data_IF_205491788760
#
_entry.id   IF_205491788760
#
_cell.length_a   1.000
_cell.length_b   1.000
_cell.length_c   1.000
_cell.angle_alpha   90.00
_cell.angle_beta   90.00
_cell.angle_gamma   90.00
#
_symmetry.space_group_name_H-M   'P 1'
#
loop_
_entity.id
_entity.type
_entity.pdbx_description
1 polymer ?
#
# COMPACT_ATOMS: atom_id res chain seq x y z
N UNK A 1 -52.25 -30.26 -72.35
CA UNK A 1 -51.33 -28.97 -72.84
C UNK A 1 -50.04 -28.99 -71.74
N UNK A 2 -49.45 -28.24 -71.71
CA UNK A 2 -48.05 -27.66 -71.20
C UNK A 2 -48.08 -27.66 -69.28
N UNK A 3 -46.87 -26.93 -69.29
CA UNK A 3 -45.77 -27.46 -68.97
C UNK A 3 -44.83 -27.29 -67.77
N UNK A 4 -43.89 -28.28 -67.53
CA UNK A 4 -43.23 -28.12 -66.06
C UNK A 4 -42.69 -26.45 -65.59
N UNK A 5 -42.15 -26.57 -64.37
CA UNK A 5 -41.51 -25.45 -64.04
C UNK A 5 -41.12 -25.93 -62.44
N UNK A 6 -40.00 -26.80 -62.46
CA UNK A 6 -38.84 -26.93 -61.37
C UNK A 6 -38.25 -25.61 -60.84
N UNK A 7 -38.86 -25.13 -59.42
CA UNK A 7 -37.70 -24.46 -58.64
C UNK A 7 -36.63 -24.69 -57.87
N UNK A 8 -35.29 -24.95 -58.05
CA UNK A 8 -34.20 -25.47 -57.27
C UNK A 8 -34.29 -24.34 -56.18
N UNK A 9 -34.59 -24.95 -54.54
CA UNK A 9 -34.19 -24.01 -53.70
C UNK A 9 -32.61 -24.58 -53.08
N UNK A 10 -32.27 -23.17 -52.85
CA UNK A 10 -30.71 -22.99 -53.11
C UNK A 10 -30.56 -22.72 -51.07
N UNK A 11 -30.62 -23.46 -50.50
CA UNK A 11 -30.10 -23.16 -48.97
C UNK A 11 -29.45 -22.16 -48.53
N UNK A 12 -29.38 -20.91 -48.15
CA UNK A 12 -28.71 -19.95 -47.70
C UNK A 12 -28.34 -19.90 -46.22
N UNK A 13 -26.70 -20.41 -45.93
CA UNK A 13 -26.02 -20.62 -44.89
C UNK A 13 -25.94 -19.30 -44.23
N UNK A 14 -27.07 -18.95 -43.27
CA UNK A 14 -26.70 -17.51 -42.21
C UNK A 14 -25.66 -18.33 -41.06
N UNK A 15 -24.42 -17.55 -41.69
CA UNK A 15 -23.05 -18.15 -40.58
C UNK A 15 -23.33 -16.79 -39.16
N UNK A 16 -23.67 -17.21 -38.22
CA UNK A 16 -23.88 -16.27 -37.52
C UNK A 16 -22.72 -16.27 -36.65
N UNK A 17 -21.76 -15.56 -36.76
CA UNK A 17 -20.48 -15.22 -35.75
C UNK A 17 -20.99 -14.50 -34.56
N UNK A 18 -20.99 -15.49 -34.17
CA UNK A 18 -21.13 -15.24 -32.05
C UNK A 18 -19.52 -14.85 -31.88
N UNK A 19 -19.44 -13.43 -32.10
CA UNK A 19 -18.26 -12.50 -31.14
C UNK A 19 -18.37 -13.03 -29.73
N UNK A 20 -18.18 -14.08 -29.15
CA UNK A 20 -17.63 -14.04 -27.57
C UNK A 20 -16.49 -12.65 -27.72
N UNK A 21 -17.05 -11.66 -27.47
CA UNK A 21 -15.76 -10.93 -26.74
C UNK A 21 -15.28 -11.06 -24.91
N UNK A 22 -14.10 -11.42 -25.01
CA UNK A 22 -13.07 -11.83 -24.21
C UNK A 22 -12.94 -10.29 -23.19
N UNK A 23 -14.18 -10.37 -22.30
CA UNK A 23 -13.89 -9.03 -21.30
C UNK A 23 -12.28 -8.99 -20.80
N UNK A 24 -11.40 -8.36 -21.01
CA UNK A 24 -10.31 -8.21 -20.35
C UNK A 24 -10.77 -7.35 -19.08
N UNK A 25 -10.31 -8.07 -17.67
CA UNK A 25 -10.24 -7.73 -16.19
C UNK A 25 -9.26 -6.33 -16.44
N UNK A 26 -10.25 -5.13 -17.02
CA UNK A 26 -9.55 -3.77 -17.06
C UNK A 26 -9.24 -3.20 -15.56
N UNK A 27 -8.20 -3.60 -14.95
CA UNK A 27 -7.71 -3.36 -13.58
C UNK A 27 -8.31 -2.22 -12.89
N UNK A 28 -9.03 -1.90 -12.11
CA UNK A 28 -10.07 -0.89 -11.61
C UNK A 28 -9.35 0.38 -11.57
N UNK A 29 -9.82 1.59 -12.19
CA UNK A 29 -9.36 2.70 -12.28
C UNK A 29 -8.61 2.97 -10.76
N UNK A 30 -7.28 3.51 -10.47
CA UNK A 30 -6.76 4.02 -9.06
C UNK A 30 -6.13 2.58 -8.41
N UNK A 31 -6.54 1.38 -8.80
CA UNK A 31 -5.85 0.20 -8.36
C UNK A 31 -4.10 0.75 -7.78
N UNK A 32 -3.07 0.86 -8.62
CA UNK A 32 -1.60 1.26 -8.33
C UNK A 32 -1.65 2.35 -7.24
N UNK A 33 -2.94 3.30 -6.77
CA UNK A 33 -3.08 4.42 -6.11
C UNK A 33 -3.03 3.67 -4.28
N UNK A 34 -3.93 2.54 -4.40
CA UNK A 34 -4.61 1.66 -3.44
C UNK A 34 -4.16 0.51 -3.00
N UNK A 35 -2.37 0.10 -3.46
CA UNK A 35 -1.95 -1.11 -2.82
C UNK A 35 -1.13 -0.83 -2.01
N UNK A 36 -0.61 -0.91 -1.21
CA UNK A 36 0.67 -0.33 0.01
C UNK A 36 1.78 -1.18 -0.21
N UNK A 37 2.51 -1.29 -1.30
CA UNK A 37 3.77 -1.65 -2.26
C UNK A 37 4.56 -0.99 -2.46
N UNK A 38 5.95 -1.46 -1.83
CA UNK A 38 6.85 -0.66 -2.17
C UNK A 38 8.15 -2.25 -3.08
N UNK A 39 7.65 -2.54 -4.63
CA UNK A 39 8.13 -3.59 -4.82
C UNK A 39 9.75 -3.96 -4.46
N UNK A 40 10.70 -2.52 -4.91
CA UNK A 40 11.88 -2.39 -4.55
C UNK A 40 12.48 -3.00 -3.04
N UNK A 41 11.51 -3.27 -2.48
CA UNK A 41 11.36 -3.37 -0.44
C UNK A 41 11.65 -4.99 -0.98
N UNK A 42 11.36 -5.53 -1.79
CA UNK A 42 11.34 -6.82 -1.74
C UNK A 42 12.21 -8.12 -2.63
N UNK A 43 12.62 -6.79 -3.48
CA UNK A 43 14.06 -7.31 -4.50
C UNK A 43 15.24 -6.72 -3.59
N UNK A 44 15.26 -6.21 -2.79
CA UNK A 44 16.32 -5.54 -2.04
C UNK A 44 16.21 -6.71 -0.74
N UNK A 45 15.03 -7.10 -0.23
CA UNK A 45 15.32 -8.10 0.86
C UNK A 45 16.41 -9.66 0.96
N UNK A 46 15.93 -9.96 -0.66
CA UNK A 46 17.44 -10.81 -1.01
C UNK A 46 18.73 -10.74 -0.63
N UNK A 47 19.45 -9.41 -0.85
CA UNK A 47 20.47 -9.10 -0.72
C UNK A 47 20.68 -9.25 1.03
N UNK A 48 19.45 -8.06 1.69
CA UNK A 48 19.20 -8.26 3.27
C UNK A 48 19.71 -9.61 3.62
N UNK A 49 18.54 -10.47 3.20
CA UNK A 49 18.69 -11.85 3.71
C UNK A 49 20.24 -12.41 3.68
N UNK A 50 21.10 -12.46 2.47
CA UNK A 50 22.06 -12.82 2.33
C UNK A 50 23.48 -11.97 3.50
N UNK A 51 23.07 -10.81 3.82
CA UNK A 51 23.45 -10.04 4.89
C UNK A 51 23.63 -10.92 6.56
N UNK A 52 22.07 -10.77 6.33
CA UNK A 52 21.43 -11.11 7.90
C UNK A 52 21.97 -12.46 8.27
N UNK A 53 21.13 -13.11 7.92
CA UNK A 53 20.88 -14.57 7.46
C UNK A 53 22.09 -15.64 7.16
N UNK A 54 23.09 -14.91 6.79
CA UNK A 54 24.29 -15.63 6.37
C UNK A 54 25.70 -15.02 6.89
N UNK A 55 25.80 -13.95 5.95
CA UNK A 55 27.57 -13.21 6.19
C UNK A 55 27.70 -12.53 7.82
N UNK A 56 26.65 -12.30 8.26
CA UNK A 56 26.84 -11.27 9.49
C UNK A 56 26.99 -12.57 10.88
N UNK A 57 25.83 -13.33 11.23
CA UNK A 57 25.98 -14.57 11.69
C UNK A 57 27.45 -15.24 11.54
N UNK A 58 27.98 -15.31 10.24
CA UNK A 58 29.27 -16.35 10.37
C UNK A 58 30.42 -15.37 10.78
N UNK A 59 30.29 -13.92 10.55
CA UNK A 59 31.01 -12.82 10.58
C UNK A 59 32.08 -12.75 9.22
N UNK A 60 31.70 -13.30 7.80
CA UNK A 60 32.05 -13.06 6.55
C UNK A 60 32.14 -12.11 6.07
N UNK A 61 33.16 -11.10 6.55
CA UNK A 61 33.37 -9.97 5.90
C UNK A 61 33.66 -10.15 4.72
N UNK A 62 34.58 -10.87 4.31
CA UNK A 62 34.89 -11.15 2.54
C UNK A 62 33.23 -10.78 1.75
N UNK A 63 32.51 -11.78 2.50
CA UNK A 63 30.91 -11.64 1.63
C UNK A 63 30.74 -10.24 2.11
N UNK A 64 30.01 -10.00 3.23
CA UNK A 64 30.16 -8.56 3.18
C UNK A 64 30.46 -7.35 2.64
N UNK A 65 31.79 -6.99 1.41
CA UNK A 65 32.54 -6.68 0.86
C UNK A 65 31.98 -7.13 0.02
N UNK A 66 31.87 -7.93 -0.71
CA UNK A 66 31.15 -8.11 -2.20
C UNK A 66 29.99 -8.03 -2.22
N UNK A 67 29.04 -7.80 -1.67
CA UNK A 67 27.56 -7.40 -0.92
C UNK A 67 27.36 -6.09 -1.20
N UNK A 68 28.48 -5.60 -1.35
CA UNK A 68 28.43 -3.95 -0.90
C UNK A 68 27.87 -3.02 -2.45
N UNK A 69 28.06 -3.82 -3.67
CA UNK A 69 27.64 -3.11 -5.02
C UNK A 69 25.92 -3.23 -5.01
N UNK A 70 25.62 -4.31 -4.24
CA UNK A 70 24.25 -4.55 -4.74
C UNK A 70 23.25 -3.71 -3.28
N UNK A 71 24.36 -3.72 -2.41
CA UNK A 71 23.57 -2.82 -1.34
C UNK A 71 23.38 -1.32 -1.55
N UNK A 72 24.44 -0.79 -2.60
CA UNK A 72 24.51 0.24 -3.02
C UNK A 72 23.46 0.61 -4.06
N UNK A 73 23.01 -0.27 -5.13
CA UNK A 73 22.02 -0.07 -5.92
C UNK A 73 21.11 -0.44 -5.45
N UNK A 74 20.73 -1.27 -4.55
CA UNK A 74 19.26 -0.80 -4.13
C UNK A 74 19.04 0.39 -3.16
N UNK A 75 19.81 0.52 -2.56
CA UNK A 75 19.62 2.32 -1.21
C UNK A 75 19.52 3.34 -1.92
N UNK A 76 20.47 3.42 -3.19
CA UNK A 76 19.96 4.19 -4.32
C UNK A 76 18.86 4.40 -4.66
N UNK A 77 18.46 3.42 -5.35
CA UNK A 77 17.42 2.81 -6.29
C UNK A 77 16.01 3.27 -5.34
N UNK A 78 15.90 2.81 -4.01
CA UNK A 78 15.48 3.03 -2.87
C UNK A 78 14.60 4.61 -2.49
N UNK A 79 15.63 5.55 -2.47
CA UNK A 79 15.79 6.57 -2.25
C UNK A 79 15.35 7.39 -3.80
N UNK A 80 14.60 7.00 -4.47
CA UNK A 80 14.41 7.44 -6.13
C UNK A 80 12.95 7.03 -6.16
N UNK A 81 12.28 6.16 -4.96
CA UNK A 81 11.09 5.88 -5.16
C UNK A 81 9.66 7.13 -5.04
N UNK A 82 9.12 6.72 -5.57
CA UNK A 82 7.55 7.65 -5.36
C UNK A 82 6.55 6.76 -4.50
N UNK A 83 6.19 6.93 -3.56
CA UNK A 83 5.39 6.10 -3.24
C UNK A 83 4.15 6.39 -3.51
N UNK A 84 3.44 4.77 -3.63
CA UNK A 84 1.91 5.21 -4.00
C UNK A 84 1.08 5.86 -3.13
N UNK A 85 -0.19 6.08 -3.93
CA UNK A 85 -0.81 7.27 -3.49
C UNK A 85 -1.34 6.89 -2.16
N UNK A 86 -1.87 5.70 -1.70
CA UNK A 86 -2.38 5.43 -0.27
C UNK A 86 -1.02 5.56 0.92
N UNK A 87 0.27 5.97 0.66
CA UNK A 87 1.43 6.16 1.15
C UNK A 87 1.92 7.59 1.24
N UNK A 88 0.79 8.63 0.83
CA UNK A 88 1.01 9.47 0.68
C UNK A 88 1.72 10.55 1.35
N UNK A 89 0.55 10.01 2.89
CA UNK A 89 0.98 11.05 4.49
C UNK A 89 2.79 10.22 4.94
N UNK A 90 2.85 9.33 4.39
CA UNK A 90 4.29 8.78 4.94
C UNK A 90 5.59 9.10 3.96
N UNK A 91 5.01 10.02 3.37
CA UNK A 91 6.55 10.83 2.17
C UNK A 91 7.67 11.51 2.95
N UNK A 92 6.87 12.24 4.08
CA UNK A 92 7.86 13.04 4.90
C UNK A 92 9.12 11.52 5.59
N UNK A 93 8.66 10.79 6.31
CA UNK A 93 8.78 9.93 7.09
C UNK A 93 9.31 8.85 6.48
N UNK A 94 9.31 8.16 5.26
CA UNK A 94 9.70 7.55 4.07
C UNK A 94 11.58 8.28 3.71
N UNK A 95 11.38 9.66 3.42
CA UNK A 95 12.48 10.17 2.77
C UNK A 95 13.63 10.29 4.22
N UNK A 96 13.03 10.82 5.14
CA UNK A 96 13.84 11.06 6.47
C UNK A 96 14.96 9.18 6.75
N UNK A 97 13.74 8.54 6.86
CA UNK A 97 14.59 6.91 6.77
C UNK A 97 15.18 5.97 5.46
N UNK A 98 15.03 6.94 4.22
CA UNK A 98 15.85 6.45 3.29
C UNK A 98 16.94 7.54 3.01
N UNK A 99 17.16 8.30 3.54
CA UNK A 99 18.04 9.29 3.46
C UNK A 99 19.25 8.55 4.95
N UNK A 100 18.49 8.22 5.65
CA UNK A 100 19.49 6.98 7.01
C UNK A 100 19.90 5.73 6.31
N UNK A 101 19.30 5.38 5.79
CA UNK A 101 19.95 3.92 5.00
C UNK A 101 20.87 4.49 4.11
N UNK A 102 20.85 5.64 3.19
CA UNK A 102 22.24 5.83 2.31
C UNK A 102 23.43 6.33 3.62
N UNK A 103 22.96 6.88 4.45
CA UNK A 103 24.06 7.18 5.55
C UNK A 103 24.51 6.29 6.26
N UNK A 104 23.88 5.05 6.26
CA UNK A 104 24.50 3.82 7.19
C UNK A 104 25.18 2.97 5.82
N UNK A 105 24.52 2.93 4.65
CA UNK A 105 25.60 1.99 2.96
C UNK A 105 26.90 2.87 2.96
N UNK A 106 26.50 4.51 3.76
CA UNK A 106 27.99 4.80 3.18
C UNK A 106 29.21 4.32 4.38
N UNK A 107 28.74 4.38 5.90
CA UNK A 107 29.51 3.84 7.14
C UNK A 107 29.94 2.63 6.46
N UNK A 108 28.96 1.95 6.14
CA UNK A 108 29.06 0.53 5.42
C UNK A 108 30.40 0.49 4.70
N UNK A 109 30.39 1.04 3.65
CA UNK A 109 31.45 1.11 2.43
C UNK A 109 32.48 1.56 3.18
N UNK A 110 33.33 2.60 3.72
CA UNK A 110 34.17 2.99 4.78
C UNK A 110 34.79 1.98 5.37
N UNK A 111 33.85 0.98 6.29
CA UNK A 111 34.41 0.19 6.22
C UNK A 111 35.29 -1.37 5.77
N UNK A 112 35.02 -1.03 4.38
CA UNK A 112 35.33 -2.06 3.50
C UNK A 112 36.59 -2.05 3.02
N UNK A 113 37.28 -0.54 3.27
CA UNK A 113 38.70 -0.11 2.79
C UNK A 113 39.29 0.59 3.56
N UNK A 114 40.21 0.42 4.47
CA UNK A 114 41.20 -0.92 4.92
C UNK A 114 40.16 -1.63 5.48
N UNK A 115 39.26 -2.94 5.38
CA UNK A 115 38.27 -3.88 6.17
C UNK A 115 38.63 -3.46 7.53
N UNK A 116 37.72 -2.94 8.03
CA UNK A 116 37.59 -2.90 9.46
C UNK A 116 36.59 -3.83 9.84
N UNK A 117 36.59 -4.77 10.48
CA UNK A 117 35.50 -6.50 10.40
C UNK A 117 34.65 -5.92 11.24
N UNK A 118 35.15 -4.85 12.41
CA UNK A 118 33.74 -4.94 13.66
C UNK A 118 32.73 -3.22 13.00
N UNK A 119 33.84 -2.39 12.46
CA UNK A 119 32.64 -1.66 11.79
C UNK A 119 31.68 -2.11 10.77
N UNK A 120 32.04 -2.87 10.04
CA UNK A 120 31.76 -3.23 8.99
C UNK A 120 30.33 -4.15 9.52
N UNK A 121 30.42 -5.22 10.74
CA UNK A 121 29.57 -5.99 11.39
C UNK A 121 28.46 -4.98 11.80
N UNK A 122 28.83 -3.65 12.35
CA UNK A 122 27.88 -2.71 13.43
C UNK A 122 27.13 -2.40 11.83
N UNK A 123 27.65 -2.01 11.03
CA UNK A 123 26.75 -1.42 9.29
C UNK A 123 26.07 -1.81 9.11
N UNK A 124 26.55 -3.25 9.08
CA UNK A 124 25.34 -5.01 8.68
C UNK A 124 24.05 -5.17 9.48
N UNK A 125 24.54 -4.73 10.93
CA UNK A 125 23.22 -4.86 11.48
C UNK A 125 22.26 -3.53 11.25
N UNK A 126 23.16 -2.58 11.67
CA UNK A 126 21.84 -1.18 11.27
C UNK A 126 21.10 -1.07 9.74
N UNK A 127 22.30 -1.66 8.58
CA UNK A 127 21.47 -1.96 7.14
C UNK A 127 20.17 -2.37 7.36
N UNK A 128 20.28 -4.10 8.33
CA UNK A 128 19.10 -4.54 8.31
C UNK A 128 17.79 -3.71 9.42
N UNK A 129 18.34 -3.31 10.24
CA UNK A 129 17.46 -2.87 11.13
C UNK A 129 16.73 -1.90 10.46
N UNK A 130 17.61 -0.74 9.81
CA UNK A 130 16.80 0.45 8.77
C UNK A 130 16.02 -0.01 7.65
N UNK A 131 16.34 -1.33 6.81
CA UNK A 131 15.18 -2.03 5.95
C UNK A 131 14.18 -2.34 6.82
N UNK A 132 14.45 -2.68 7.83
CA UNK A 132 13.20 -3.02 8.51
C UNK A 132 11.86 -1.89 8.76
N UNK A 133 12.66 -0.97 9.25
CA UNK A 133 12.06 0.70 9.27
C UNK A 133 11.38 0.63 8.18
N UNK A 134 11.87 0.64 6.75
CA UNK A 134 11.89 1.10 5.50
C UNK A 134 10.37 0.12 5.18
N UNK A 135 10.08 -1.55 5.42
CA UNK A 135 9.44 -2.35 5.68
C UNK A 135 8.33 -1.77 6.63
N UNK A 136 8.13 -1.11 7.85
CA UNK A 136 7.67 -1.25 8.84
C UNK A 136 6.60 0.55 8.54
N UNK A 137 7.35 1.52 7.59
CA UNK A 137 6.48 2.22 7.26
C UNK A 137 5.48 1.88 6.21
N UNK A 138 5.93 1.16 4.96
CA UNK A 138 4.95 0.79 4.00
C UNK A 138 3.91 -0.35 4.59
N UNK A 139 4.11 -1.19 5.56
CA UNK A 139 3.24 -2.33 5.54
C UNK A 139 2.27 -1.79 7.04
N UNK A 140 0.89 -1.63 6.52
CA UNK A 140 0.13 -1.84 7.93
C UNK A 140 -0.01 -2.68 9.23
N UNK A 141 -0.06 -2.09 10.40
CA UNK A 141 -0.13 -3.26 11.04
C UNK A 141 -1.09 -4.03 11.44
N UNK A 142 -2.65 -3.93 10.84
CA UNK A 142 -3.70 -4.83 10.83
C UNK A 142 -4.00 -4.81 9.60
N UNK A 143 -4.80 -5.48 8.50
CA UNK A 143 -5.24 -5.56 7.13
C UNK A 143 -6.42 -4.93 7.07
N UNK A 144 -7.34 -4.56 8.47
CA UNK A 144 -8.56 -3.54 8.68
C UNK A 144 -8.45 -2.39 8.37
N UNK A 145 -7.08 -1.81 9.12
CA UNK A 145 -6.68 -0.44 8.94
C UNK A 145 -6.10 -0.62 7.24
N UNK A 146 -5.72 -1.07 6.63
CA UNK A 146 -5.78 -0.85 5.50
C UNK A 146 -6.87 -0.74 4.39
N UNK A 147 -7.74 -2.00 4.54
CA UNK A 147 -9.21 -2.00 3.79
C UNK A 147 -9.73 -1.10 4.37
N UNK A 148 -10.15 -0.47 5.60
CA UNK A 148 -10.45 1.00 5.45
C UNK A 148 -9.73 2.12 4.82
N UNK A 149 -8.39 1.95 4.79
CA UNK A 149 -7.76 3.06 3.93
C UNK A 149 -8.07 3.15 2.48
N UNK A 150 -8.13 1.75 1.87
CA UNK A 150 -8.58 2.24 0.65
C UNK A 150 -9.65 2.86 0.20
N UNK A 151 -10.93 2.62 1.31
CA UNK A 151 -12.02 3.56 0.91
C UNK A 151 -11.91 4.60 1.15
N UNK A 152 -11.16 5.25 2.39
CA UNK A 152 -10.93 5.98 2.82
C UNK A 152 -10.41 7.48 1.70
N UNK A 153 -9.19 6.79 1.16
CA UNK A 153 -8.72 7.21 0.14
C UNK A 153 -9.01 7.63 -1.21
N UNK A 154 -9.73 6.63 -1.46
CA UNK A 154 -10.86 6.98 -2.72
C UNK A 154 -11.69 8.16 -2.43
N UNK A 155 -12.54 7.90 -1.44
CA UNK A 155 -13.27 9.31 -1.42
C UNK A 155 -13.07 10.14 -1.08
N UNK A 156 -11.57 10.62 0.12
CA UNK A 156 -11.05 11.40 -0.02
C UNK A 156 -10.56 12.29 -1.00
N UNK A 157 -9.57 11.88 -1.50
CA UNK A 157 -8.79 12.26 -2.88
C UNK A 157 -9.24 12.43 -4.52
N UNK A 158 -10.25 11.67 -4.73
CA UNK A 158 -10.72 11.37 -5.52
C UNK A 158 -12.63 11.31 -5.83
N UNK A 159 -13.15 11.07 -5.38
CA UNK A 159 -14.78 10.73 -5.56
C UNK A 159 -15.31 12.35 -4.62
N UNK A 160 -14.44 12.91 -3.62
CA UNK A 160 -15.15 14.64 -3.39
C UNK A 160 -14.86 15.46 -4.39
N UNK A 161 -13.50 15.42 -4.89
CA UNK A 161 -12.88 16.03 -5.92
C UNK A 161 -14.52 16.27 -6.91
N UNK A 162 -14.39 14.84 -7.62
CA UNK A 162 -14.71 14.75 -8.95
C UNK A 162 -16.20 14.83 -8.62
N UNK A 163 -16.60 15.15 -7.62
CA UNK A 163 -18.03 15.31 -7.02
C UNK A 163 -18.84 13.82 -7.64
N UNK A 164 -18.54 12.85 -7.60
CA UNK A 164 -19.27 11.75 -8.06
C UNK A 164 -20.09 11.01 -6.73
N UNK A 165 -21.30 11.54 -6.57
CA UNK A 165 -22.51 10.89 -5.79
C UNK A 165 -22.32 9.67 -5.76
N UNK A 166 -22.56 8.93 -6.34
CA UNK A 166 -22.46 7.51 -6.26
C UNK A 166 -21.44 7.31 -5.84
N UNK A 167 -20.46 7.01 -5.87
CA UNK A 167 -19.19 6.67 -5.48
C UNK A 167 -18.98 7.34 -4.17
N UNK A 168 -19.18 8.68 -3.81
CA UNK A 168 -19.00 8.45 -2.56
C UNK A 168 -20.31 7.91 -1.35
N UNK A 169 -21.46 7.87 -1.45
CA UNK A 169 -22.71 7.12 -1.27
C UNK A 169 -22.01 5.85 -0.83
N UNK A 170 -21.69 5.01 -1.78
CA UNK A 170 -21.38 3.64 -1.78
C UNK A 170 -20.08 3.69 -0.85
N UNK A 171 -19.24 4.40 -1.16
CA UNK A 171 -17.65 4.88 0.14
C UNK A 171 -18.32 4.73 1.29
N UNK A 172 -19.18 5.67 1.73
CA UNK A 172 -19.40 5.49 3.30
C UNK A 172 -20.34 4.78 3.88
N UNK A 173 -20.98 3.42 3.05
CA UNK A 173 -21.61 2.34 3.30
C UNK A 173 -20.32 1.85 3.22
N UNK A 174 -19.52 1.43 2.36
CA UNK A 174 -18.22 0.52 3.11
C UNK A 174 -17.25 0.91 4.04
N UNK A 175 -17.07 2.13 3.99
CA UNK A 175 -16.66 2.45 5.33
C UNK A 175 -17.17 2.20 6.61
N UNK A 176 -18.70 1.78 6.46
CA UNK A 176 -19.29 1.26 7.91
C UNK A 176 -19.17 -0.01 8.17
N UNK A 177 -18.95 -1.01 6.94
CA UNK A 177 -18.79 -2.40 6.96
C UNK A 177 -17.01 -2.37 7.15
N UNK A 178 -15.92 -1.54 6.67
CA UNK A 178 -14.50 -1.92 7.03
C UNK A 178 -14.51 -1.39 8.73
N UNK A 179 -15.09 -0.38 9.15
CA UNK A 179 -15.23 -0.45 10.49
C UNK A 179 -16.00 -0.99 11.19
N UNK A 180 -17.14 -1.86 11.16
CA UNK A 180 -17.49 -3.18 11.94
C UNK A 180 -16.37 -4.02 12.46
N UNK A 181 -15.46 -4.06 11.10
CA UNK A 181 -14.22 -5.36 11.07
C UNK A 181 -13.60 -4.73 11.95
N UNK A 182 -13.03 -3.54 11.42
CA UNK A 182 -11.64 -2.64 12.54
C UNK A 182 -12.39 -2.79 13.79
N UNK A 183 -13.71 -2.94 14.46
CA UNK A 183 -13.75 -2.46 15.78
C UNK A 183 -14.12 -3.93 16.74
N UNK A 184 -13.62 -5.08 15.42
CA UNK A 184 -13.75 -6.43 15.97
C UNK A 184 -11.97 -6.93 16.13
N UNK A 185 -11.59 -6.05 15.22
CA UNK A 185 -9.79 -6.77 15.11
C UNK A 185 -9.30 -6.23 16.31
N UNK A 186 -8.49 -7.57 16.87
CA UNK A 186 -7.42 -7.09 17.80
C UNK A 186 -5.74 -6.99 17.52
N UNK A 187 -5.21 -6.45 18.28
CA UNK A 187 -3.60 -6.38 18.24
C UNK A 187 -2.86 -7.45 18.10
N UNK A 188 -1.57 -8.01 17.50
CA UNK A 188 -0.93 -9.22 17.80
C UNK A 188 -0.29 -8.83 19.03
N UNK A 189 0.37 -9.71 19.48
CA UNK A 189 0.89 -9.77 20.84
C UNK A 189 1.97 -9.35 20.89
N UNK A 190 2.82 -8.89 19.81
CA UNK A 190 4.01 -7.69 19.65
C UNK A 190 3.87 -6.58 20.03
N UNK A 191 2.25 -5.98 19.36
CA UNK A 191 1.52 -4.54 19.91
C UNK A 191 0.96 -4.38 21.13
N UNK A 192 0.33 -5.38 22.05
CA UNK A 192 -0.41 -5.71 23.06
C UNK A 192 -0.19 -4.04 24.12
N UNK A 193 0.63 -3.46 24.52
CA UNK A 193 1.38 -2.47 24.66
C UNK A 193 0.51 -0.99 24.66
N UNK A 194 0.20 -0.91 23.32
CA UNK A 194 -0.47 -0.02 22.47
C UNK A 194 -2.30 -0.21 22.76
N UNK A 195 -2.59 -1.60 23.02
CA UNK A 195 -3.72 -1.71 22.76
C UNK A 195 -5.16 -0.66 23.40
N UNK A 196 -4.67 0.04 24.55
CA UNK A 196 -5.64 1.18 24.69
C UNK A 196 -5.78 2.22 24.37
N UNK A 197 -4.61 2.59 23.56
CA UNK A 197 -4.66 3.75 22.77
C UNK A 197 -5.53 3.23 21.35
N UNK A 198 -5.12 2.27 21.07
CA UNK A 198 -5.71 1.90 19.49
C UNK A 198 -7.28 2.00 20.11
N UNK A 199 -7.72 0.62 21.05
CA UNK A 199 -9.11 1.53 20.92
C UNK A 199 -9.69 2.82 21.30
N UNK A 200 -9.12 3.40 22.20
CA UNK A 200 -9.53 5.22 22.37
C UNK A 200 -9.43 5.13 20.45
N UNK A 201 -8.29 5.40 19.82
CA UNK A 201 -8.50 6.13 18.48
C UNK A 201 -9.49 5.37 17.64
N UNK A 202 -9.75 4.24 17.75
CA UNK A 202 -10.99 3.45 16.79
C UNK A 202 -11.81 3.83 17.46
N UNK A 203 -11.64 4.44 18.69
CA UNK A 203 -13.71 4.88 19.13
C UNK A 203 -13.79 6.07 18.84
N UNK A 204 -12.73 6.87 18.23
CA UNK A 204 -13.10 8.17 18.07
C UNK A 204 -13.15 8.07 16.66
N UNK A 205 -12.48 7.47 15.76
CA UNK A 205 -12.83 6.86 14.28
C UNK A 205 -13.78 6.70 13.35
N UNK A 206 -14.58 5.75 14.91
CA UNK A 206 -15.83 5.12 14.19
C UNK A 206 -16.76 6.32 14.78
N UNK A 207 -16.91 7.01 15.68
CA UNK A 207 -17.77 8.08 15.91
C UNK A 207 -17.73 8.98 14.65
N UNK A 208 -16.95 9.46 13.75
CA UNK A 208 -16.44 10.11 12.80
C UNK A 208 -16.93 9.50 11.09
N UNK A 209 -16.76 8.00 11.73
CA UNK A 209 -17.70 6.96 10.05
C UNK A 209 -18.84 7.37 10.51
N UNK A 210 -19.82 6.93 11.70
CA UNK A 210 -21.31 7.24 12.12
C UNK A 210 -21.84 8.56 11.86
N UNK A 211 -21.01 9.94 11.98
CA UNK A 211 -21.44 10.93 11.54
C UNK A 211 -21.33 11.80 9.97
N UNK A 212 -20.56 10.79 9.26
CA UNK A 212 -21.53 10.42 7.59
C UNK A 212 -22.73 10.57 7.45
N UNK A 213 -23.45 11.55 7.41
CA UNK A 213 -24.59 11.41 7.09
C UNK A 213 -25.01 11.88 5.08
N UNK A 214 -25.40 10.69 4.80
CA UNK A 214 -25.12 10.48 2.55
C UNK A 214 -26.15 11.62 2.06
N UNK A 215 -27.36 11.80 2.83
CA UNK A 215 -28.33 12.79 2.88
C UNK A 215 -27.35 14.50 2.32
N UNK A 216 -26.80 14.30 3.35
CA UNK A 216 -25.45 15.86 3.40
C UNK A 216 -24.72 16.04 1.81
N UNK A 217 -24.65 14.71 1.10
CA UNK A 217 -24.15 14.87 0.18
C UNK A 217 -24.62 15.71 -1.09
N UNK A 218 -25.74 15.83 -1.12
CA UNK A 218 -26.94 16.64 -1.62
C UNK A 218 -27.51 17.98 -0.87
N UNK A 219 -27.80 18.16 0.42
CA UNK A 219 -28.31 19.18 1.10
C UNK A 219 -27.64 20.02 1.93
N UNK A 220 -25.96 19.47 1.92
CA UNK A 220 -24.86 20.06 2.42
C UNK A 220 -23.50 19.81 2.08
N UNK A 221 -23.48 19.70 1.06
CA UNK A 221 -21.75 19.26 0.46
C UNK A 221 -21.01 19.80 1.33
N UNK A 222 -20.78 20.81 1.73
CA UNK A 222 -19.33 21.59 1.94
C UNK A 222 -19.42 21.09 3.07
N UNK A 223 -20.91 21.30 4.53
CA UNK A 223 -20.28 20.42 5.50
C UNK A 223 -19.73 18.76 5.65
N UNK A 224 -20.66 17.90 4.72
CA UNK A 224 -20.16 16.43 4.70
C UNK A 224 -18.69 16.54 4.38
N UNK A 225 -17.76 16.99 3.15
CA UNK A 225 -16.66 17.43 3.42
C UNK A 225 -15.56 17.71 4.39
N UNK A 226 -16.44 18.65 5.03
CA UNK A 226 -15.92 18.60 6.48
C UNK A 226 -15.55 17.76 7.32
N UNK A 227 -16.95 16.80 7.50
CA UNK A 227 -16.87 15.51 8.25
C UNK A 227 -16.36 14.40 7.46
N UNK A 228 -15.67 14.36 6.10
CA UNK A 228 -15.09 13.84 5.85
C UNK A 228 -13.31 14.21 6.19
N UNK A 229 -13.05 15.30 5.30
CA UNK A 229 -11.90 15.43 6.57
C UNK A 229 -11.56 15.60 7.84
N UNK A 230 -12.76 15.56 8.51
CA UNK A 230 -12.66 15.17 10.50
C UNK A 230 -12.12 13.50 10.63
N UNK A 231 -12.87 12.69 9.96
CA UNK A 231 -12.46 11.16 9.83
C UNK A 231 -11.58 11.07 9.13
N UNK A 232 -10.84 11.87 8.32
CA UNK A 232 -9.27 11.19 7.94
C UNK A 232 -7.81 11.93 8.55
N UNK A 233 -8.50 12.86 9.49
CA UNK A 233 -7.76 13.49 11.02
C UNK A 233 -7.63 12.42 11.70
N UNK A 234 -9.21 11.84 12.24
CA UNK A 234 -8.86 11.10 13.43
C UNK A 234 -8.17 9.31 12.75
N UNK A 235 -8.47 8.84 11.16
CA UNK A 235 -7.90 7.67 10.83
C UNK A 235 -6.33 8.07 10.79
N UNK A 236 -5.97 9.08 10.63
CA UNK A 236 -4.52 9.68 11.02
C UNK A 236 -3.67 9.41 12.32
N UNK A 237 -5.06 9.96 13.68
CA UNK A 237 -4.40 10.16 14.74
C UNK A 237 -4.12 8.30 15.41
N UNK A 238 -5.11 7.20 15.05
CA UNK A 238 -5.07 5.93 14.92
C UNK A 238 -3.88 5.35 14.24
N UNK A 239 -3.45 5.65 12.92
CA UNK A 239 -1.95 5.22 12.76
C UNK A 239 -0.96 5.79 13.78
N UNK A 240 -0.43 7.04 13.51
CA UNK A 240 0.10 7.40 14.97
C UNK A 240 0.10 6.50 16.14
N UNK A 241 -0.83 6.11 16.55
CA UNK A 241 -0.78 4.83 17.61
C UNK A 241 0.60 4.14 17.13
N UNK A 242 0.70 3.19 16.20
CA UNK A 242 1.67 2.41 15.79
C UNK A 242 3.44 3.05 15.50
N UNK A 243 3.32 4.19 15.35
CA UNK A 243 4.83 4.83 15.10
C UNK A 243 6.09 5.28 16.65
#
# INVERSE_FOLDING_TARGET
>A
MNRSIAFMFLPLFIFVCFAAGIAQDAKPPHSDETTAQVPILTEFHEVIFKVWHTAWPERNTAMLVELLPEIRHYSDSIAKVQLPGILRDKEKVWKENTAKLQEIVTEYAKATSPIDSQKLLNAAEQLHAQFEKLVRITRPVLTEIEAFHQVLYMLYHHYLTDKDQEKIVSSVEELKEKMALLEKATLPERMKKKEAAFIEARTILSRSVNALDVSMVKDNPTEFAARVETMHSDYQAMEKVFE
#
